data_IF_600516364244
#
_entry.id   IF_600516364244
#
_cell.length_a   1.000
_cell.length_b   1.000
_cell.length_c   1.000
_cell.angle_alpha   90.00
_cell.angle_beta   90.00
_cell.angle_gamma   90.00
#
_symmetry.space_group_name_H-M   'P 1'
#
loop_
_entity.id
_entity.type
_entity.pdbx_description
1 polymer ?
#
# COMPACT_ATOMS: atom_id res chain seq x y z
N UNK A 1 44.44 31.04 2.88
CA UNK A 1 43.06 30.86 2.40
C UNK A 1 42.55 29.75 3.10
N UNK A 2 41.68 29.50 3.57
CA UNK A 2 40.98 28.15 4.40
C UNK A 2 40.48 27.75 2.83
N UNK A 3 40.17 26.20 3.03
CA UNK A 3 39.60 25.51 1.85
C UNK A 3 37.73 25.73 2.08
N UNK A 4 37.15 25.99 0.57
CA UNK A 4 36.21 26.20 0.67
C UNK A 4 35.39 25.02 1.07
N UNK A 5 34.30 24.65 2.13
CA UNK A 5 33.52 23.91 2.00
C UNK A 5 33.01 23.33 1.12
N UNK A 6 33.13 21.73 1.06
CA UNK A 6 31.95 21.77 -0.05
C UNK A 6 30.47 21.76 0.22
N UNK A 7 29.78 22.27 -1.20
CA UNK A 7 28.36 22.22 -0.78
C UNK A 7 27.43 21.24 0.14
N UNK A 8 26.67 21.19 1.07
CA UNK A 8 26.08 20.14 1.41
C UNK A 8 25.00 19.75 0.45
N UNK A 9 25.16 18.19 0.46
CA UNK A 9 23.78 17.66 -0.74
C UNK A 9 22.66 18.19 0.00
N UNK A 10 21.58 19.03 -1.30
CA UNK A 10 20.46 19.33 -1.15
C UNK A 10 19.90 18.30 -0.09
N UNK A 11 18.84 17.99 0.50
CA UNK A 11 17.78 16.94 0.70
C UNK A 11 17.10 16.41 -0.40
N UNK A 12 17.72 15.45 -0.82
CA UNK A 12 16.82 14.80 -2.46
C UNK A 12 15.30 14.46 -1.52
N UNK A 13 14.42 15.65 -1.68
CA UNK A 13 12.92 15.19 -1.31
C UNK A 13 12.73 13.66 -2.00
N UNK A 14 12.70 12.94 -0.95
CA UNK A 14 12.53 11.84 -1.07
C UNK A 14 11.10 11.76 -1.75
N UNK A 15 10.89 10.87 -3.16
CA UNK A 15 9.45 10.65 -3.94
C UNK A 15 8.99 10.19 -3.14
N UNK A 16 8.16 10.51 -1.86
CA UNK A 16 7.16 9.41 -1.74
C UNK A 16 6.21 8.98 -2.65
N UNK A 17 6.95 7.11 -3.70
CA UNK A 17 5.93 6.88 -4.35
C UNK A 17 4.41 6.32 -3.42
N UNK A 18 3.44 6.73 -3.89
CA UNK A 18 2.16 5.84 -3.67
C UNK A 18 2.63 3.97 -3.54
N UNK A 19 2.13 3.85 -2.03
CA UNK A 19 2.72 2.44 -2.02
C UNK A 19 1.62 1.57 -2.18
N UNK A 20 1.81 0.22 -2.67
CA UNK A 20 0.22 -0.47 -2.44
C UNK A 20 1.54 -1.93 -1.92
N UNK A 21 0.51 -2.61 -1.49
CA UNK A 21 0.63 -4.11 -0.94
C UNK A 21 -0.25 -4.69 -1.44
N UNK A 22 0.20 -5.99 -1.26
CA UNK A 22 -1.46 -7.16 -1.80
C UNK A 22 -0.28 -8.48 -1.41
N UNK A 23 -1.34 -9.63 -1.02
CA UNK A 23 -1.21 -10.67 -0.45
C UNK A 23 -2.21 -11.47 -0.61
N UNK A 24 -1.60 -12.68 -0.55
CA UNK A 24 -3.13 -14.11 -0.54
C UNK A 24 -3.91 -14.03 0.80
N UNK A 25 -5.23 -13.81 0.82
CA UNK A 25 -6.17 -13.79 1.53
C UNK A 25 -6.52 -15.34 2.00
N UNK A 26 -6.93 -16.01 0.67
CA UNK A 26 -7.42 -17.39 0.52
C UNK A 26 -7.58 -17.79 -1.00
N UNK A 27 -7.85 -18.91 -0.97
CA UNK A 27 -7.72 -19.45 -2.26
C UNK A 27 -8.22 -18.58 -3.76
N UNK A 28 -9.24 -17.92 -3.17
CA UNK A 28 -10.10 -16.82 -4.48
C UNK A 28 -10.03 -15.15 -3.69
N UNK A 29 -8.80 -14.77 -3.07
CA UNK A 29 -9.12 -13.85 -2.88
C UNK A 29 -7.24 -13.08 -2.19
N UNK A 30 -7.22 -11.78 -2.57
CA UNK A 30 -5.90 -11.00 -2.35
C UNK A 30 -6.39 -10.20 -1.14
N UNK A 31 -5.67 -9.75 -0.06
CA UNK A 31 -5.74 -8.90 0.27
C UNK A 31 -5.15 -7.03 0.10
N UNK A 32 -5.28 -6.51 -0.79
CA UNK A 32 -4.90 -5.05 -1.28
C UNK A 32 -5.11 -3.95 0.03
N UNK A 33 -3.63 -3.37 0.15
CA UNK A 33 -3.66 -2.07 0.89
C UNK A 33 -3.41 -1.17 -0.16
N UNK A 34 -2.99 0.55 -0.29
CA UNK A 34 -2.44 1.11 -0.66
C UNK A 34 -2.24 2.93 0.44
N UNK A 35 -1.38 3.54 -0.22
CA UNK A 35 -1.99 5.10 0.67
C UNK A 35 -2.32 5.75 -0.11
N UNK A 36 -2.73 6.72 0.52
CA UNK A 36 -2.49 8.25 -0.29
C UNK A 36 -1.63 8.62 -1.32
N UNK A 37 -1.66 9.52 -2.47
CA UNK A 37 -0.90 9.89 -3.18
C UNK A 37 -0.02 10.89 -2.16
N UNK A 38 0.87 10.96 -2.40
CA UNK A 38 1.85 11.95 -1.56
C UNK A 38 2.15 12.93 -2.41
N UNK A 39 1.64 13.24 -3.69
CA UNK A 39 1.64 14.22 -4.15
C UNK A 39 0.12 14.50 -5.53
N UNK A 40 -0.86 14.85 -4.93
CA UNK A 40 -2.12 14.92 -5.64
C UNK A 40 -2.39 15.95 -6.25
N UNK A 41 -2.64 15.50 -7.66
CA UNK A 41 -2.86 16.62 -8.67
C UNK A 41 -4.43 16.87 -8.64
N UNK A 42 -5.34 16.95 -7.18
CA UNK A 42 -6.48 17.08 -7.33
C UNK A 42 -7.35 16.58 -6.11
N UNK A 43 -8.41 16.24 -5.85
CA UNK A 43 -8.97 15.98 -4.59
C UNK A 43 -9.62 14.44 -5.46
N UNK A 44 -9.18 13.50 -4.47
CA UNK A 44 -8.93 11.57 -5.34
C UNK A 44 -10.35 11.55 -4.56
N UNK A 45 -11.42 11.12 -5.83
CA UNK A 45 -12.82 10.69 -5.63
C UNK A 45 -13.37 9.24 -5.10
N UNK A 46 -11.86 8.32 -5.84
CA UNK A 46 -11.83 7.23 -5.76
C UNK A 46 -10.84 6.48 -6.00
N UNK A 47 -10.55 5.07 -5.36
CA UNK A 47 -9.76 4.40 -5.99
C UNK A 47 -10.14 3.28 -6.42
N UNK A 48 -9.52 3.04 -7.89
CA UNK A 48 -9.85 1.87 -8.81
C UNK A 48 -8.87 0.90 -8.48
N UNK A 49 -9.12 -0.13 -8.36
CA UNK A 49 -8.55 -1.14 -8.27
C UNK A 49 -8.36 -2.14 -9.44
N UNK A 50 -7.32 -2.88 -10.02
CA UNK A 50 -7.50 -3.45 -11.68
C UNK A 50 -6.28 -4.90 -10.88
N UNK A 51 -6.96 -5.69 -11.11
CA UNK A 51 -6.32 -7.41 -11.33
C UNK A 51 -5.84 -7.62 -12.75
N UNK A 52 -4.82 -7.73 -13.12
CA UNK A 52 -4.38 -8.45 -14.34
C UNK A 52 -3.19 -9.80 -14.79
N UNK A 53 -3.97 -10.38 -14.57
CA UNK A 53 -3.56 -11.46 -15.19
C UNK A 53 -2.31 -12.08 -16.19
N UNK A 54 -1.85 -12.61 -15.11
CA UNK A 54 -0.21 -12.55 -15.71
C UNK A 54 -0.13 -14.03 -16.23
N UNK A 55 -0.38 -14.61 -17.98
CA UNK A 55 -0.71 -15.64 -18.49
C UNK A 55 0.14 -15.42 -19.72
N UNK A 56 1.06 -16.36 -19.65
CA UNK A 56 2.29 -16.11 -20.64
C UNK A 56 1.50 -16.03 -22.38
N UNK A 57 1.53 -14.85 -22.32
CA UNK A 57 1.41 -14.36 -23.69
C UNK A 57 -0.08 -13.37 -23.47
N UNK A 58 -0.67 -13.45 -22.73
CA UNK A 58 -1.94 -12.85 -22.81
C UNK A 58 -2.42 -11.76 -21.06
N UNK A 59 -2.82 -10.87 -21.26
CA UNK A 59 -2.71 -9.78 -19.95
C UNK A 59 -4.29 -9.99 -20.18
N UNK A 60 -4.91 -10.51 -19.15
CA UNK A 60 -6.44 -9.99 -19.07
C UNK A 60 -6.59 -9.30 -17.68
N UNK A 61 -7.58 -7.86 -18.18
CA UNK A 61 -7.37 -6.97 -17.28
C UNK A 61 -9.17 -7.62 -16.59
N UNK A 62 -9.03 -7.97 -15.40
CA UNK A 62 -10.55 -8.08 -14.69
C UNK A 62 -11.07 -6.67 -14.07
N UNK A 63 -12.68 -6.91 -13.72
CA UNK A 63 -13.35 -5.77 -13.37
C UNK A 63 -13.10 -4.98 -12.72
N UNK A 64 -13.11 -3.90 -13.04
CA UNK A 64 -12.23 -2.81 -12.27
C UNK A 64 -13.31 -2.60 -10.39
N UNK A 65 -12.51 -2.32 -9.72
CA UNK A 65 -13.35 -1.97 -8.20
C UNK A 65 -13.08 -0.82 -7.67
N UNK A 66 -13.78 0.15 -7.57
CA UNK A 66 -13.71 1.75 -6.99
C UNK A 66 -14.15 2.04 -5.86
N UNK A 67 -13.24 2.06 -4.65
CA UNK A 67 -13.75 2.49 -3.92
C UNK A 67 -14.16 3.98 -3.22
N UNK A 68 -14.25 4.68 -2.68
CA UNK A 68 -14.56 5.75 -2.29
C UNK A 68 -13.43 6.01 -1.15
N UNK A 69 -12.60 6.48 -1.15
CA UNK A 69 -11.62 7.69 0.01
C UNK A 69 -11.58 7.61 1.25
N UNK A 70 -10.92 6.83 2.29
CA UNK A 70 -11.00 6.56 3.64
C UNK A 70 -9.89 8.18 3.88
N UNK A 71 -10.01 8.86 4.55
CA UNK A 71 -8.54 9.86 4.55
C UNK A 71 -8.69 10.09 6.07
N UNK A 72 -9.56 9.43 6.80
CA UNK A 72 -9.26 9.30 8.23
C UNK A 72 -7.92 8.31 8.81
N UNK A 73 -7.72 7.54 7.29
CA UNK A 73 -6.45 6.77 7.87
C UNK A 73 -5.50 7.08 7.03
N UNK A 74 -4.28 6.57 7.49
CA UNK A 74 -3.13 6.91 6.77
C UNK A 74 -2.69 6.60 5.35
N UNK A 75 -3.75 4.88 4.73
CA UNK A 75 -4.21 4.24 4.05
C UNK A 75 -5.80 3.57 3.95
N UNK A 76 -5.75 3.02 2.53
CA UNK A 76 -7.63 1.94 2.60
C UNK A 76 -6.63 0.55 1.84
N UNK A 77 -7.78 -0.21 2.12
CA UNK A 77 -7.76 -1.82 1.80
C UNK A 77 -8.77 -1.92 1.34
N UNK A 78 -8.63 -3.12 0.33
CA UNK A 78 -10.27 -3.78 -0.04
C UNK A 78 -9.50 -4.95 -0.28
N UNK A 79 -10.57 -6.21 -0.07
CA UNK A 79 -10.30 -7.78 -0.13
C UNK A 79 -10.89 -7.89 -1.53
N UNK A 80 -9.72 -8.27 -2.48
CA UNK A 80 -10.02 -8.30 -4.03
C UNK A 80 -9.89 -10.03 -4.46
N UNK A 81 -11.53 -10.21 -4.20
CA UNK A 81 -12.16 -11.84 -4.62
C UNK A 81 -12.55 -12.22 -5.86
N UNK A 82 -12.47 -13.55 -6.42
CA UNK A 82 -13.07 -14.19 -7.64
C UNK A 82 -11.40 -14.29 -8.08
N UNK A 83 -10.60 -14.63 -7.95
CA UNK A 83 -9.33 -14.42 -8.69
C UNK A 83 -9.37 -16.35 -8.50
N UNK A 84 -7.98 -16.98 -9.60
CA UNK A 84 -7.98 -18.03 -9.93
C UNK A 84 -7.03 -19.05 -8.54
N UNK A 85 -7.18 -19.74 -8.15
CA UNK A 85 -5.78 -20.04 -7.38
C UNK A 85 -4.78 -20.29 -8.13
N UNK A 86 -3.61 -20.34 -7.45
CA UNK A 86 -2.01 -20.01 -7.72
C UNK A 86 -1.92 -19.28 -9.38
N UNK A 87 -2.70 -18.68 -9.69
CA UNK A 87 -2.65 -17.69 -10.41
C UNK A 87 -2.10 -16.76 -10.32
N UNK A 88 -0.86 -15.96 -11.00
CA UNK A 88 -0.28 -14.59 -10.59
C UNK A 88 -1.05 -13.67 -11.30
N UNK A 89 -1.36 -12.65 -10.42
CA UNK A 89 -2.17 -11.58 -11.01
C UNK A 89 -1.04 -10.14 -10.75
N UNK A 90 -1.20 -9.20 -11.45
CA UNK A 90 -0.56 -7.38 -11.42
C UNK A 90 -1.75 -7.06 -10.55
N UNK A 91 -1.36 -6.22 -9.49
CA UNK A 91 -2.25 -5.54 -9.04
C UNK A 91 -2.10 -3.89 -8.88
N UNK A 92 -2.74 -3.21 -9.29
CA UNK A 92 -2.45 -1.94 -9.57
C UNK A 92 -4.11 -0.87 -9.20
N UNK A 93 -3.49 -0.02 -8.43
CA UNK A 93 -4.87 0.79 -7.57
C UNK A 93 -4.16 2.11 -8.11
N UNK A 94 -5.31 3.04 -8.85
CA UNK A 94 -5.45 4.26 -9.48
C UNK A 94 -6.74 4.78 -8.77
N UNK A 95 -5.38 6.15 -8.53
CA UNK A 95 -6.40 7.60 -7.55
C UNK A 95 -7.30 8.07 -9.00
N UNK A 96 -8.26 8.36 -8.77
CA UNK A 96 -9.27 8.61 -9.99
C UNK A 96 -9.55 10.21 -9.14
N UNK A 97 -8.84 11.57 -10.06
CA UNK A 97 -9.78 12.70 -9.37
C UNK A 97 -10.11 13.43 -10.78
N UNK A 98 -10.05 14.81 -11.13
CA UNK A 98 -10.49 15.14 -12.52
C UNK A 98 -9.50 15.23 -13.46
N UNK A 99 -8.26 15.21 -13.57
CA UNK A 99 -7.60 14.81 -13.87
C UNK A 99 -6.74 13.10 -14.21
N UNK A 100 -7.41 12.19 -13.95
CA UNK A 100 -6.55 10.98 -13.42
C UNK A 100 -5.63 10.79 -12.89
N UNK A 101 -4.88 9.98 -11.91
CA UNK A 101 -3.91 10.07 -11.57
C UNK A 101 -3.08 8.93 -12.41
N UNK A 102 -1.27 8.57 -11.80
CA UNK A 102 -0.96 7.44 -12.17
C UNK A 102 -1.18 6.51 -11.65
N UNK A 103 -1.40 5.13 -12.20
CA UNK A 103 -1.38 3.77 -11.59
C UNK A 103 -0.32 3.42 -10.47
N UNK A 104 -0.39 2.99 -9.45
CA UNK A 104 0.49 2.44 -8.34
C UNK A 104 0.23 1.41 -8.33
N UNK A 105 1.55 -0.15 -8.50
CA UNK A 105 1.15 -1.01 -9.01
C UNK A 105 2.09 -1.80 -8.12
N UNK A 106 2.08 -3.37 -7.85
CA UNK A 106 2.85 -4.66 -6.98
C UNK A 106 3.58 -5.14 -8.28
N UNK A 107 4.30 -5.72 -7.77
CA UNK A 107 4.93 -7.01 -8.26
C UNK A 107 3.67 -8.13 -8.19
N UNK A 108 3.80 -9.28 -9.40
CA UNK A 108 2.81 -10.95 -9.51
C UNK A 108 2.51 -11.12 -8.09
N UNK A 109 0.95 -10.90 -7.71
CA UNK A 109 0.64 -11.72 -6.17
C UNK A 109 -0.30 -13.15 -7.08
N UNK A 110 -0.82 -14.12 -6.00
CA UNK A 110 -1.15 -15.42 -6.74
C UNK A 110 -1.99 -15.54 -5.27
N UNK A 111 -3.65 -15.83 -4.92
CA UNK A 111 -4.36 -16.26 -4.10
C UNK A 111 -3.77 -17.53 -3.85
N UNK A 112 -4.06 -17.71 -2.56
CA UNK A 112 -3.33 -19.12 -2.09
C UNK A 112 -3.98 -19.83 -0.91
N UNK A 113 -4.08 -21.23 -1.00
CA UNK A 113 -4.80 -21.68 0.40
C UNK A 113 -4.38 -21.05 1.92
N UNK A 114 -2.96 -20.87 1.88
CA UNK A 114 -2.21 -20.10 3.02
C UNK A 114 -1.46 -19.35 3.10
N UNK A 115 -2.36 -18.40 4.13
CA UNK A 115 -1.86 -17.09 3.57
C UNK A 115 -0.69 -17.20 4.58
N UNK A 116 0.20 -16.24 4.08
CA UNK A 116 1.38 -15.93 4.95
C UNK A 116 1.34 -14.68 5.69
N UNK A 117 1.63 -14.71 7.06
CA UNK A 117 1.42 -13.73 8.23
C UNK A 117 2.60 -12.67 7.77
N UNK A 118 1.48 -11.69 7.06
CA UNK A 118 2.29 -10.10 6.75
C UNK A 118 1.63 -8.85 7.28
N UNK A 119 2.44 -7.97 7.64
CA UNK A 119 1.73 -6.75 7.89
C UNK A 119 1.28 -5.70 6.96
N UNK A 120 0.19 -5.64 6.38
CA UNK A 120 -0.57 -5.07 4.86
C UNK A 120 -0.62 -3.62 5.30
N UNK A 121 -0.98 -3.25 6.66
CA UNK A 121 -0.89 -1.67 7.11
C UNK A 121 0.05 -0.86 6.29
N UNK A 122 0.15 -0.01 5.79
CA UNK A 122 1.04 1.27 5.31
C UNK A 122 1.09 2.36 6.33
N UNK A 123 2.44 2.24 6.67
CA UNK A 123 2.91 3.66 7.71
C UNK A 123 3.67 4.55 6.64
N UNK A 124 3.83 5.65 6.99
CA UNK A 124 4.23 7.27 6.71
C UNK A 124 5.26 7.67 7.60
N UNK A 125 5.90 8.60 7.90
CA UNK A 125 6.28 9.39 8.42
C UNK A 125 5.94 10.52 9.36
N UNK A 126 5.89 9.88 10.50
CA UNK A 126 5.10 10.77 11.87
C UNK A 126 6.18 11.45 12.58
N UNK A 127 5.70 13.18 12.03
CA UNK A 127 5.99 14.07 12.89
C UNK A 127 5.51 14.30 14.20
N UNK A 128 6.37 14.32 15.44
CA UNK A 128 5.53 14.05 16.84
C UNK A 128 6.00 14.89 17.42
N UNK A 129 5.00 15.71 18.46
CA UNK A 129 5.91 16.49 19.90
C UNK A 129 6.36 15.43 20.62
N UNK A 130 7.29 15.51 21.85
CA UNK A 130 7.87 14.90 23.18
C UNK A 130 6.34 14.82 24.06
N UNK A 131 6.21 13.75 23.99
CA UNK A 131 5.24 12.54 24.83
C UNK A 131 3.63 13.48 24.46
N UNK A 132 4.12 13.33 23.03
CA UNK A 132 2.57 13.00 22.04
C UNK A 132 2.29 11.58 21.91
N UNK A 133 1.08 11.37 22.29
CA UNK A 133 0.43 9.70 22.07
C UNK A 133 0.38 9.88 20.45
N UNK A 134 1.37 8.56 19.96
CA UNK A 134 1.08 8.01 18.62
C UNK A 134 0.40 6.67 18.79
N UNK A 135 -0.70 6.64 17.54
CA UNK A 135 -1.06 5.83 17.53
C UNK A 135 -1.04 5.32 16.09
N UNK A 136 -0.66 3.93 15.77
CA UNK A 136 -0.35 3.30 14.50
C UNK A 136 -1.38 1.77 14.20
N UNK A 137 -2.12 2.23 13.06
CA UNK A 137 -2.65 0.78 12.50
C UNK A 137 -2.54 0.02 12.60
N UNK A 138 -2.26 -1.26 12.88
CA UNK A 138 -2.08 -2.91 12.20
C UNK A 138 -2.66 -4.05 11.61
N UNK A 139 -2.94 -3.69 10.15
CA UNK A 139 -3.41 -4.48 9.79
C UNK A 139 -2.51 -5.69 9.31
N UNK A 140 -2.59 -7.03 9.42
CA UNK A 140 -2.19 -7.76 9.20
C UNK A 140 -2.97 -9.38 8.40
N UNK A 141 -2.46 -10.00 8.20
CA UNK A 141 -2.94 -10.97 7.52
C UNK A 141 -2.64 -12.06 8.01
N UNK A 142 -2.48 -13.46 8.03
CA UNK A 142 -2.84 -14.96 8.37
C UNK A 142 -2.93 -15.42 10.04
N UNK A 143 -3.76 -14.68 10.42
CA UNK A 143 -4.74 -15.11 11.78
C UNK A 143 -3.63 -14.92 13.15
N UNK A 144 -2.65 -14.67 13.10
CA UNK A 144 -1.41 -14.36 14.69
C UNK A 144 -1.72 -13.30 14.75
N UNK A 145 -1.69 -13.45 16.37
CA UNK A 145 -2.15 -12.01 17.13
C UNK A 145 -0.43 -11.70 17.28
N UNK A 146 -0.66 -10.04 16.45
CA UNK A 146 0.21 -9.24 16.28
C UNK A 146 0.25 -8.38 18.09
N UNK A 147 1.42 -8.29 18.20
CA UNK A 147 1.91 -7.29 19.54
C UNK A 147 2.90 -6.11 19.27
N UNK A 148 2.59 -4.61 19.47
CA UNK A 148 3.32 -3.74 19.15
C UNK A 148 4.47 -3.96 20.05
N UNK A 149 5.83 -3.63 19.34
CA UNK A 149 6.84 -3.32 20.06
C UNK A 149 7.58 -1.65 20.31
N UNK A 150 8.02 -1.34 20.82
CA UNK A 150 8.55 0.01 20.88
C UNK A 150 10.02 -0.63 20.81
N UNK A 151 11.05 0.32 20.77
CA UNK A 151 12.89 -0.29 21.13
C UNK A 151 12.74 0.09 22.48
N UNK A 152 11.77 0.81 23.16
CA UNK A 152 12.43 0.47 24.76
C UNK A 152 11.17 -0.74 25.42
N UNK A 153 10.51 -1.49 24.62
CA UNK A 153 9.98 -2.79 25.81
C UNK A 153 8.88 -3.19 24.67
N UNK A 154 7.78 -4.15 25.01
CA UNK A 154 6.31 -3.74 24.53
C UNK A 154 5.80 -3.03 25.08
N UNK A 155 4.50 -2.51 23.95
CA UNK A 155 3.57 -1.47 24.16
C UNK A 155 2.54 -2.45 24.82
N UNK A 156 2.00 -2.11 26.10
CA UNK A 156 0.91 -2.61 26.33
C UNK A 156 -0.29 -1.87 25.27
#
# INVERSE_FOLDING_TARGET
MPPLSPPLPHPRAQKQTEKVKAMPYNESCVMVSWSHPSRPQGVTRFYCIYAIRQTGGSHARLREKCIPPDFSKPYNYYLYCNLELHVPYNISVLAKNRFDGRPASIASVSPAIDSPISIISIGGTIVAQENMRVSMDCLVIGGFPSKWRSTNGLME
#
